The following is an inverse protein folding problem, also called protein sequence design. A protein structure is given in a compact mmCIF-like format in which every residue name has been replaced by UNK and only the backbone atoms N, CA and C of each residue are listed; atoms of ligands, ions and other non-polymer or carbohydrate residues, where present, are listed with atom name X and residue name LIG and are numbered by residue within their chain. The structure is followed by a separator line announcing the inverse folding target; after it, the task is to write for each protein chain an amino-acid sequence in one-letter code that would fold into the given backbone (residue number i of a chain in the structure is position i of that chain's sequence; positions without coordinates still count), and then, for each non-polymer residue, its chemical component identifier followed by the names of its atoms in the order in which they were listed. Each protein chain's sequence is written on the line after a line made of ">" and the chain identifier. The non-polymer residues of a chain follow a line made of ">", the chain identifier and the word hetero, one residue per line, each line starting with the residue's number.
data_IF_549909592421
#
_entry.id   IF_549909592421
#
_cell.length_a   1.000
_cell.length_b   1.000
_cell.length_c   1.000
_cell.angle_alpha   90.00
_cell.angle_beta   90.00
_cell.angle_gamma   90.00
#
_symmetry.space_group_name_H-M   'P 1'
#
loop_
_entity.id
_entity.type
_entity.pdbx_description
1 polymer ?
#
# COMPACT_ATOMS: atom_id res chain seq x y z
N UNK A 1 -15.21 2.74 -7.42
CA UNK A 1 -14.12 3.27 -7.40
C UNK A 1 -13.38 3.32 -6.53
N UNK A 2 -11.93 3.01 -6.38
CA UNK A 2 -11.16 3.10 -5.19
C UNK A 2 -11.28 4.48 -4.23
N UNK A 3 -11.27 3.83 -2.84
CA UNK A 3 -11.28 5.71 -2.34
C UNK A 3 -9.72 6.22 -2.05
N UNK A 4 -9.23 4.91 -1.72
CA UNK A 4 -7.66 5.06 -1.19
C UNK A 4 -6.83 4.44 -2.09
N UNK A 5 -5.49 4.74 -2.11
CA UNK A 5 -4.89 4.09 -2.62
C UNK A 5 -3.50 4.46 -2.50
N UNK A 6 -2.24 3.77 -2.71
CA UNK A 6 -0.82 3.62 -2.32
C UNK A 6 -0.10 3.06 -3.46
N UNK A 7 1.01 3.86 -3.87
CA UNK A 7 2.34 3.06 -4.60
C UNK A 7 2.75 2.61 -3.92
N UNK A 8 3.60 1.53 -4.33
CA UNK A 8 4.41 0.99 -4.07
C UNK A 8 5.06 1.16 -3.33
N UNK A 9 6.02 2.10 -4.15
CA UNK A 9 7.57 2.58 -3.99
C UNK A 9 7.60 3.62 -2.99
N UNK A 10 6.33 3.96 -1.93
CA UNK A 10 6.11 4.83 -1.20
C UNK A 10 6.36 4.09 -0.16
N UNK A 11 6.22 2.68 0.20
CA UNK A 11 6.55 2.10 1.12
C UNK A 11 7.33 1.24 1.14
N UNK A 12 7.95 0.84 -0.01
CA UNK A 12 8.75 -0.34 -0.40
C UNK A 12 10.44 0.43 -1.43
N UNK A 13 11.14 0.01 -0.30
CA UNK A 13 12.51 0.65 -0.93
C UNK A 13 13.61 -0.17 -1.87
N UNK A 14 12.70 -0.40 -2.78
CA UNK A 14 12.77 -1.27 -3.44
C UNK A 14 13.48 -0.24 -5.42
N UNK A 15 13.06 0.66 -5.14
CA UNK A 15 13.59 1.41 -6.26
C UNK A 15 12.29 1.30 -7.56
N UNK A 16 12.09 0.58 -8.15
CA UNK A 16 11.55 0.61 -9.58
C UNK A 16 9.85 0.06 -9.57
N UNK A 17 9.75 -0.48 -8.17
CA UNK A 17 8.21 -0.72 -8.21
C UNK A 17 7.06 0.54 -8.66
N UNK A 18 5.92 0.03 -10.20
CA UNK A 18 5.41 0.82 -10.49
C UNK A 18 3.62 0.55 -10.18
N UNK A 19 3.56 0.00 -9.23
CA UNK A 19 2.36 -0.77 -9.00
C UNK A 19 1.46 0.04 -8.26
N UNK A 20 0.71 0.25 -8.25
CA UNK A 20 -0.62 1.33 -7.53
C UNK A 20 -1.48 0.25 -6.96
N UNK A 21 -1.76 0.29 -5.72
CA UNK A 21 -2.79 -0.04 -4.80
C UNK A 21 -3.86 0.07 -4.62
N UNK A 22 -5.02 0.27 -4.90
CA UNK A 22 -6.56 1.22 -4.54
C UNK A 22 -7.03 -0.28 -4.22
N UNK A 23 -8.07 0.42 -2.89
CA UNK A 23 -9.33 -0.17 -2.12
C UNK A 23 -10.13 0.87 -1.78
N UNK A 24 -11.56 0.22 -1.89
CA UNK A 24 -12.04 0.87 -0.91
C UNK A 24 -12.64 1.82 0.78
N UNK A 25 -11.85 0.67 1.54
CA UNK A 25 -11.60 0.96 2.45
C UNK A 25 -10.02 1.24 2.77
N UNK A 26 -9.54 1.72 3.89
CA UNK A 26 -8.35 1.62 4.55
C UNK A 26 -7.58 0.31 5.04
N UNK A 27 -8.54 -0.52 5.47
CA UNK A 27 -7.93 -1.75 5.84
C UNK A 27 -7.80 -2.49 4.64
N UNK A 28 -8.59 -3.09 3.73
CA UNK A 28 -8.26 -3.60 2.66
C UNK A 28 -6.95 -3.07 1.58
N UNK A 29 -6.68 -1.98 1.47
CA UNK A 29 -5.93 -1.48 1.35
C UNK A 29 -4.68 -2.17 1.59
N UNK A 30 -4.57 -1.81 3.16
CA UNK A 30 -3.37 -2.32 4.19
C UNK A 30 -2.88 -3.63 3.74
N UNK A 31 -3.90 -4.43 3.91
CA UNK A 31 -4.08 -5.75 3.66
C UNK A 31 -3.17 -5.93 2.31
N UNK A 32 -3.93 -5.49 1.16
CA UNK A 32 -3.42 -5.83 -0.26
C UNK A 32 -2.39 -5.57 -0.47
N UNK A 33 -2.13 -4.51 -0.03
CA UNK A 33 -0.13 -3.80 -0.34
C UNK A 33 0.18 -4.40 0.73
N UNK A 34 -0.24 -5.25 1.87
CA UNK A 34 1.19 -5.94 2.91
C UNK A 34 1.39 -7.54 1.77
N UNK A 35 -0.08 -7.84 0.78
CA UNK A 35 -0.02 -9.33 0.24
C UNK A 35 1.00 -8.51 -0.90
N UNK A 36 1.36 -7.86 -1.65
CA UNK A 36 1.90 -7.27 -2.55
C UNK A 36 3.27 -7.50 -2.11
N UNK A 37 3.57 -6.56 -0.94
CA UNK A 37 4.98 -6.30 -0.49
C UNK A 37 5.58 -7.85 -0.23
N UNK A 38 4.66 -8.83 0.35
CA UNK A 38 5.21 -10.17 0.66
C UNK A 38 5.34 -10.88 -0.06
N UNK A 39 4.67 -10.63 -1.66
CA UNK A 39 4.93 -11.53 -2.67
C UNK A 39 6.23 -10.89 -3.56
N UNK A 40 5.71 -9.63 -3.86
CA UNK A 40 6.40 -9.00 -4.82
C UNK A 40 8.39 -8.71 -4.49
N UNK A 41 8.41 -8.63 -3.23
CA UNK A 41 9.25 -8.30 -2.38
C UNK A 41 10.15 -8.55 -1.44
N UNK A 42 9.35 -9.87 -1.24
CA UNK A 42 9.93 -10.78 -0.02
C UNK A 42 9.73 -9.91 1.42
N UNK A 43 8.88 -9.21 1.54
CA UNK A 43 8.64 -8.34 3.02
C UNK A 43 7.79 -9.23 3.88
N UNK A 44 8.14 -8.85 5.26
CA UNK A 44 6.78 -9.67 6.72
C UNK A 44 6.42 -8.73 6.62
N UNK A 45 5.32 -9.70 6.91
CA UNK A 45 3.84 -8.58 7.59
C UNK A 45 4.25 -8.54 8.69
N UNK A 46 4.44 -7.17 9.31
CA UNK A 46 4.76 -6.66 10.73
C UNK A 46 4.08 -5.64 10.97
N UNK A 47 3.68 -4.86 12.42
CA UNK A 47 2.90 -3.58 12.52
C UNK A 47 3.37 -2.46 12.02
N UNK A 48 4.74 -2.45 11.94
CA UNK A 48 5.43 -1.31 11.85
C UNK A 48 5.63 -1.35 10.17
N UNK A 49 5.25 -2.04 9.34
CA UNK A 49 4.85 -2.12 7.69
C UNK A 49 3.36 -1.45 7.68
N UNK A 50 2.58 -1.93 8.10
CA UNK A 50 1.42 -1.72 8.07
C UNK A 50 1.25 -0.11 8.53
N UNK A 51 2.11 0.23 9.23
CA UNK A 51 1.97 1.91 9.90
C UNK A 51 2.19 2.01 8.30
N UNK A 52 3.27 2.00 8.33
CA UNK A 52 4.11 3.09 7.39
C UNK A 52 3.53 3.07 6.13
N UNK A 53 2.43 1.41 5.97
CA UNK A 53 1.74 1.83 4.74
C UNK A 53 0.21 2.84 4.80
N UNK A 54 -0.07 2.95 5.94
CA UNK A 54 -0.72 3.71 6.26
C UNK A 54 -0.37 4.81 7.00
N UNK A 55 0.49 5.18 6.51
CA UNK A 55 1.33 7.21 6.58
C UNK A 55 1.37 7.43 5.08
N UNK A 56 1.26 6.77 4.31
CA UNK A 56 1.73 6.83 2.72
C UNK A 56 0.68 6.57 1.50
N UNK A 57 -0.34 6.09 2.25
CA UNK A 57 -1.91 6.36 1.81
C UNK A 57 -2.52 7.44 1.59
N UNK A 58 -3.29 7.31 0.51
CA UNK A 58 -3.94 8.90 -0.28
C UNK A 58 -5.27 8.57 -0.18
N UNK A 59 -6.10 9.76 -0.34
CA UNK A 59 -7.35 9.44 -0.52
C UNK A 59 -7.41 10.03 -2.05
N UNK A 60 -8.30 9.39 -2.77
CA UNK A 60 -8.60 9.77 -3.73
C UNK A 60 -9.61 11.64 -3.64
N UNK A 61 -9.48 12.09 -4.80
CA UNK A 61 -9.98 13.55 -4.65
C UNK A 61 -11.20 13.38 -4.10
N UNK A 62 -12.29 13.88 -3.91
CA UNK A 62 -13.35 14.06 -4.20
C UNK A 62 -13.80 14.77 -5.26
N UNK A 63 -15.13 14.62 -6.34
CA UNK A 63 -14.80 14.81 -7.78
C UNK A 63 -15.72 16.19 -7.22
#
# INVERSE_FOLDING_TARGET
>A
MAQHFVFCRDYIDDGDCSVVIGANTLEELVETAIEHAHAAHGEEDTPALRAYIRQNVRAAAPA
#
